data_IF_711836407720
#
_entry.id   IF_711836407720
#
_cell.length_a   1.000
_cell.length_b   1.000
_cell.length_c   1.000
_cell.angle_alpha   90.00
_cell.angle_beta   90.00
_cell.angle_gamma   90.00
#
_symmetry.space_group_name_H-M   'P 1'
#
loop_
_entity.id
_entity.type
_entity.pdbx_description
1 polymer ?
#
# COMPACT_ATOMS: atom_id res chain seq x y z
N UNK A 1 -16.39 5.58 20.72
CA UNK A 1 -16.33 4.72 20.03
C UNK A 1 -14.91 4.08 20.55
N UNK A 2 -15.02 2.86 21.10
CA UNK A 2 -13.30 2.57 21.52
C UNK A 2 -12.72 2.17 19.80
N UNK A 3 -11.18 2.89 19.95
CA UNK A 3 -10.62 2.80 19.09
C UNK A 3 -9.82 1.32 19.23
N UNK A 4 -10.57 0.64 18.01
CA UNK A 4 -9.10 -0.88 18.02
C UNK A 4 -8.22 -1.19 18.42
N UNK A 5 -7.28 -1.29 18.63
CA UNK A 5 -5.71 -1.15 18.44
C UNK A 5 -5.58 -2.44 17.33
N UNK A 6 -4.36 -3.00 16.50
CA UNK A 6 -4.24 -3.59 15.62
C UNK A 6 -3.37 -4.86 16.63
N UNK A 7 -3.33 -5.83 16.76
CA UNK A 7 -2.78 -6.72 17.27
C UNK A 7 -2.64 -7.50 16.61
N UNK A 8 -0.85 -7.92 17.47
CA UNK A 8 0.29 -8.42 16.48
C UNK A 8 0.33 -9.83 16.74
N UNK A 9 0.92 -10.46 16.18
CA UNK A 9 1.56 -12.19 16.41
C UNK A 9 2.46 -11.65 16.51
N UNK A 10 3.52 -13.15 16.80
CA UNK A 10 4.60 -13.02 17.76
C UNK A 10 5.95 -12.51 15.97
N UNK A 11 5.53 -12.93 14.75
CA UNK A 11 6.64 -13.03 14.07
C UNK A 11 6.44 -11.05 13.30
N UNK A 12 4.96 -11.00 13.73
CA UNK A 12 4.42 -9.30 12.72
C UNK A 12 5.37 -8.42 14.18
N UNK A 13 5.53 -9.16 15.85
CA UNK A 13 6.51 -8.20 16.47
C UNK A 13 7.78 -7.88 16.31
N UNK A 14 8.42 -9.28 15.84
CA UNK A 14 9.75 -9.72 15.80
C UNK A 14 10.08 -8.53 14.88
N UNK A 15 9.44 -9.17 13.51
CA UNK A 15 10.03 -8.11 12.69
C UNK A 15 9.87 -6.42 12.62
N UNK A 16 9.02 -6.32 13.12
CA UNK A 16 8.39 -4.79 13.33
C UNK A 16 9.53 -4.44 14.56
N UNK A 17 9.90 -4.87 15.15
CA UNK A 17 10.77 -4.91 16.38
C UNK A 17 12.32 -4.86 15.83
N UNK A 18 12.53 -5.65 15.11
CA UNK A 18 14.01 -5.45 14.28
C UNK A 18 13.88 -3.88 13.31
N UNK A 19 13.40 -3.90 12.63
CA UNK A 19 12.93 -2.45 11.53
C UNK A 19 13.01 -1.59 12.72
N UNK A 20 12.51 -1.17 13.43
CA UNK A 20 12.47 -0.13 14.39
C UNK A 20 13.65 0.06 15.09
N UNK A 21 14.34 -1.16 15.92
CA UNK A 21 15.64 -0.93 16.25
C UNK A 21 16.64 -0.32 15.24
N UNK A 22 16.43 -0.64 13.84
CA UNK A 22 17.37 -0.06 12.61
C UNK A 22 17.27 1.19 12.41
N UNK A 23 15.88 2.31 12.71
CA UNK A 23 15.05 2.86 11.82
C UNK A 23 15.76 4.01 13.26
N UNK A 24 15.23 3.69 14.50
CA UNK A 24 15.36 4.82 15.09
C UNK A 24 16.60 5.44 15.65
N UNK A 25 17.68 4.62 15.35
CA UNK A 25 19.32 5.33 16.06
C UNK A 25 19.21 6.41 14.43
N UNK A 26 18.96 6.67 13.22
CA UNK A 26 18.98 7.48 12.63
C UNK A 26 18.09 8.47 12.27
N UNK A 27 17.24 8.94 13.02
CA UNK A 27 16.45 9.40 13.23
C UNK A 27 16.49 10.85 13.81
N UNK A 28 15.64 12.02 13.55
CA UNK A 28 16.60 12.97 14.62
C UNK A 28 15.26 13.11 15.36
N UNK A 29 15.55 13.55 16.40
CA UNK A 29 15.10 13.81 17.82
C UNK A 29 13.42 14.43 17.95
N UNK A 30 13.03 15.33 17.00
CA UNK A 30 11.80 15.57 16.35
C UNK A 30 10.92 14.04 15.71
N UNK A 31 11.38 13.42 15.42
CA UNK A 31 11.13 12.04 14.79
C UNK A 31 11.18 11.06 15.91
N UNK A 32 11.80 10.95 16.32
CA UNK A 32 11.84 9.71 17.04
C UNK A 32 11.03 9.12 18.41
N UNK A 33 10.57 10.35 18.81
CA UNK A 33 9.50 10.57 19.86
C UNK A 33 8.19 9.87 19.09
N UNK A 34 8.41 9.52 18.01
CA UNK A 34 6.89 8.76 17.42
C UNK A 34 7.11 7.26 17.47
N UNK A 35 8.31 7.14 17.14
CA UNK A 35 8.81 5.48 16.93
C UNK A 35 8.99 4.79 18.00
N UNK A 36 10.11 5.54 18.63
CA UNK A 36 9.52 4.82 20.12
C UNK A 36 8.84 5.00 20.95
N UNK A 37 7.63 5.16 20.64
CA UNK A 37 6.03 4.98 21.05
C UNK A 37 5.76 3.73 20.29
N UNK A 38 6.08 3.96 18.95
CA UNK A 38 5.50 2.49 18.30
C UNK A 38 6.52 1.55 18.33
N UNK A 39 7.84 1.04 18.83
CA UNK A 39 8.57 0.45 19.60
C UNK A 39 8.19 -0.23 20.70
N UNK A 40 7.45 0.70 21.37
CA UNK A 40 6.54 0.33 22.83
C UNK A 40 5.29 -0.39 22.36
N UNK A 41 4.77 0.17 21.60
CA UNK A 41 3.31 -0.55 21.18
C UNK A 41 3.47 -2.02 20.84
N UNK A 42 4.75 -2.33 19.92
CA UNK A 42 5.20 -3.68 19.03
C UNK A 42 5.18 -4.36 20.13
N UNK A 43 6.14 -4.05 20.64
CA UNK A 43 6.75 -5.24 22.41
C UNK A 43 5.39 -5.79 22.92
N UNK A 44 4.03 -4.32 22.97
CA UNK A 44 2.87 -5.13 23.95
C UNK A 44 2.20 -5.61 22.90
N UNK A 45 2.41 -5.77 21.26
CA UNK A 45 1.80 -6.89 20.46
C UNK A 45 0.59 -6.62 20.23
N UNK A 46 0.05 -4.85 20.52
CA UNK A 46 -0.79 -4.03 20.14
C UNK A 46 -0.60 -2.48 20.04
N UNK A 47 -1.10 -2.07 18.80
CA UNK A 47 -0.75 -0.83 17.81
C UNK A 47 -1.90 0.27 18.23
N UNK A 48 -2.09 1.14 19.09
CA UNK A 48 -2.94 1.81 18.73
C UNK A 48 -2.94 2.86 17.68
N UNK A 49 -4.32 3.26 17.61
CA UNK A 49 -4.81 4.07 15.87
C UNK A 49 -4.18 4.86 15.98
N UNK A 50 -3.71 6.03 17.04
CA UNK A 50 -2.80 6.90 16.75
C UNK A 50 -1.46 6.96 16.08
N UNK A 51 -0.64 5.41 16.36
CA UNK A 51 0.14 5.24 16.09
C UNK A 51 0.36 4.56 14.19
N UNK A 52 -0.82 3.85 13.79
CA UNK A 52 -0.77 3.48 12.78
C UNK A 52 -0.64 4.06 11.35
N UNK A 53 -0.31 5.67 11.44
CA UNK A 53 0.22 6.54 10.53
C UNK A 53 1.87 6.26 10.14
N UNK A 54 2.41 6.36 11.38
CA UNK A 54 3.34 5.63 12.20
C UNK A 54 4.06 4.59 10.95
N UNK A 55 3.34 2.96 11.52
CA UNK A 55 3.59 1.79 10.82
C UNK A 55 3.17 1.66 9.50
N UNK A 56 2.71 2.69 8.92
CA UNK A 56 2.37 2.49 7.47
C UNK A 56 3.12 3.13 7.06
N UNK A 57 4.21 4.48 7.55
CA UNK A 57 5.09 5.01 6.56
C UNK A 57 6.24 4.17 6.72
N UNK A 58 6.80 3.33 8.13
CA UNK A 58 7.46 2.32 7.96
C UNK A 58 7.25 1.25 7.04
N UNK A 59 6.63 0.35 7.37
CA UNK A 59 5.89 -0.58 6.10
C UNK A 59 6.21 -0.41 4.76
N UNK A 60 5.57 0.87 4.56
CA UNK A 60 5.91 1.37 2.87
C UNK A 60 6.78 1.55 2.68
N UNK A 61 7.68 2.49 3.85
CA UNK A 61 9.38 2.58 3.32
C UNK A 61 10.24 1.04 2.95
N UNK A 62 9.88 0.24 3.78
CA UNK A 62 10.38 -1.24 4.02
C UNK A 62 10.38 -1.75 2.51
N UNK A 63 8.94 -2.05 2.19
CA UNK A 63 7.92 -2.42 1.26
C UNK A 63 9.17 -1.63 -0.34
N UNK A 64 8.35 -0.35 -0.70
CA UNK A 64 8.83 -0.19 -1.36
C UNK A 64 10.22 0.44 -1.93
N UNK A 65 11.51 0.46 -1.13
CA UNK A 65 12.28 0.23 -1.68
C UNK A 65 13.29 -1.24 -1.84
N UNK A 66 12.33 -2.18 -1.56
CA UNK A 66 12.58 -3.61 -1.47
C UNK A 66 13.55 -3.95 -0.15
N UNK A 67 13.68 -3.53 0.83
CA UNK A 67 14.58 -3.78 1.94
C UNK A 67 13.80 -5.15 2.92
N UNK A 68 12.23 -4.84 3.16
CA UNK A 68 12.00 -6.23 3.54
C UNK A 68 12.54 -7.35 2.86
N UNK A 69 12.12 -7.38 1.57
CA UNK A 69 12.92 -8.76 0.73
C UNK A 69 14.32 -8.88 0.44
N UNK A 70 15.19 -7.77 0.80
CA UNK A 70 16.35 -8.15 0.99
C UNK A 70 16.86 -8.66 2.28
N UNK A 71 16.47 -8.17 3.36
CA UNK A 71 16.38 -8.15 4.68
C UNK A 71 15.94 -9.72 5.17
N UNK A 72 14.37 -9.87 4.92
CA UNK A 72 13.68 -10.71 5.29
C UNK A 72 13.23 -11.95 4.68
N UNK A 73 14.06 -11.79 3.31
CA UNK A 73 13.54 -12.58 2.02
C UNK A 73 12.07 -12.69 1.88
N UNK A 74 11.36 -13.56 1.09
CA UNK A 74 10.22 -13.57 0.59
C UNK A 74 8.92 -13.70 1.71
N UNK A 75 9.35 -14.32 2.84
CA UNK A 75 8.90 -14.34 4.39
C UNK A 75 8.15 -12.85 4.42
N UNK A 76 9.23 -12.38 5.05
CA UNK A 76 9.09 -11.05 5.75
C UNK A 76 8.33 -9.52 4.79
N UNK A 77 8.61 -9.57 3.90
CA UNK A 77 7.99 -9.57 2.50
C UNK A 77 6.40 -9.31 2.98
N UNK A 78 6.40 -10.78 2.92
CA UNK A 78 4.44 -10.91 2.54
C UNK A 78 4.17 -10.65 4.02
N UNK A 79 4.81 -11.01 5.03
CA UNK A 79 4.45 -10.22 6.37
C UNK A 79 3.91 -8.94 6.63
N UNK A 80 5.07 -8.52 5.97
CA UNK A 80 4.84 -6.38 6.30
C UNK A 80 3.85 -6.16 4.86
N UNK A 81 3.68 -6.86 3.72
CA UNK A 81 2.94 -6.46 3.21
C UNK A 81 0.84 -6.81 3.82
N UNK A 82 1.06 -8.09 4.17
CA UNK A 82 -0.24 -8.67 5.11
C UNK A 82 -0.85 -7.44 5.98
N UNK A 83 0.70 -6.91 7.21
CA UNK A 83 0.29 -5.93 8.14
C UNK A 83 -0.03 -4.78 7.28
N UNK A 84 0.51 -4.43 6.46
CA UNK A 84 0.03 -3.62 5.51
C UNK A 84 -1.16 -3.10 5.21
N UNK A 85 -1.87 -4.45 4.37
CA UNK A 85 -2.97 -4.06 4.17
C UNK A 85 -4.55 -4.36 5.29
N UNK A 86 -3.74 -4.19 6.24
CA UNK A 86 -4.76 -4.29 7.95
C UNK A 86 -4.78 -2.60 8.32
N UNK A 87 -4.25 -2.12 7.84
CA UNK A 87 -3.79 -0.90 8.19
C UNK A 87 -4.90 0.24 7.66
N UNK A 88 -5.33 1.35 8.01
CA UNK A 88 -6.32 2.05 7.20
C UNK A 88 -5.89 2.33 6.26
N UNK A 89 -4.68 3.12 5.64
CA UNK A 89 -4.42 3.04 4.29
C UNK A 89 -4.40 1.87 3.19
N UNK A 90 -4.20 0.54 4.07
CA UNK A 90 -4.01 -0.70 3.25
C UNK A 90 -4.96 -1.17 2.99
N UNK A 91 -6.32 -0.95 3.83
CA UNK A 91 -7.88 -1.04 3.47
C UNK A 91 -8.02 -0.16 2.07
N UNK A 92 -7.95 1.67 2.58
CA UNK A 92 -7.75 2.48 1.39
C UNK A 92 -7.51 1.85 -0.08
N UNK A 93 -6.11 1.55 -0.15
CA UNK A 93 -5.71 1.07 -1.24
C UNK A 93 -6.68 -0.61 -2.12
N UNK A 94 -6.82 -1.50 -1.14
CA UNK A 94 -7.66 -2.58 -1.38
C UNK A 94 -8.91 -1.95 -2.10
N UNK A 95 -9.76 -0.87 -1.63
CA UNK A 95 -10.82 -0.68 -1.89
C UNK A 95 -10.52 -0.08 -3.38
N UNK A 96 -9.61 1.01 -3.37
CA UNK A 96 -9.24 1.57 -5.09
C UNK A 96 -9.02 0.81 -6.12
N UNK A 97 -8.27 -1.33 -5.69
CA UNK A 97 -7.48 -1.69 -6.21
C UNK A 97 -9.14 -2.56 -6.88
N UNK A 98 -10.55 -2.57 -5.71
CA UNK A 98 -11.59 -3.14 -6.45
C UNK A 98 -12.20 -2.33 -7.27
N UNK A 99 -11.91 -1.64 -7.16
CA UNK A 99 -12.57 -0.32 -8.25
C UNK A 99 -11.80 -0.35 -9.59
N UNK A 100 -10.39 -0.02 -10.11
CA UNK A 100 -10.23 -0.19 -11.07
C UNK A 100 -10.51 -2.11 -11.42
N UNK A 101 -10.55 -2.98 -10.75
CA UNK A 101 -10.73 -4.02 -10.93
C UNK A 101 -12.27 -4.47 -11.54
N UNK A 102 -12.92 -3.52 -11.04
CA UNK A 102 -14.60 -3.42 -11.30
C UNK A 102 -14.59 -2.62 -12.75
N UNK A 103 -14.03 -1.81 -13.17
CA UNK A 103 -14.10 -1.10 -14.62
C UNK A 103 -12.92 -2.05 -15.18
N UNK A 104 -12.17 -2.76 -15.07
CA UNK A 104 -11.62 -3.61 -15.84
C UNK A 104 -12.74 -4.87 -16.42
N UNK A 105 -13.29 -4.84 -15.98
CA UNK A 105 -14.51 -6.47 -16.07
C UNK A 105 -15.51 -5.31 -17.06
N UNK A 106 -15.42 -3.99 -17.28
CA UNK A 106 -16.51 -3.87 -18.31
C UNK A 106 -15.54 -4.30 -19.84
N UNK A 107 -14.11 -4.49 -19.90
CA UNK A 107 -13.52 -5.00 -20.82
C UNK A 107 -13.82 -6.63 -21.45
N UNK A 108 -14.31 -7.17 -19.97
CA UNK A 108 -14.20 -9.09 -20.38
C UNK A 108 -14.70 -9.49 -21.32
N UNK A 109 -13.91 -10.14 -21.99
CA UNK A 109 -14.70 -11.04 -23.53
C UNK A 109 -14.79 -9.89 -24.59
N UNK A 110 -14.35 -8.56 -24.11
CA UNK A 110 -14.49 -8.02 -25.74
C UNK A 110 -13.23 -7.46 -26.20
N UNK A 111 -13.37 -7.60 -27.61
CA UNK A 111 -11.98 -6.70 -28.61
C UNK A 111 -11.27 -5.98 -28.17
N UNK A 112 -10.27 -5.67 -27.66
CA UNK A 112 -9.77 -4.34 -27.95
C UNK A 112 -9.03 -3.41 -28.96
N UNK A 113 -10.02 -2.82 -29.57
CA UNK A 113 -9.60 -1.71 -30.41
C UNK A 113 -8.87 -0.57 -30.39
N UNK A 114 -7.92 0.27 -29.16
CA UNK A 114 -7.22 0.45 -28.93
C UNK A 114 -6.55 0.05 -27.49
N UNK A 115 -5.14 0.43 -27.60
CA UNK A 115 -4.54 0.38 -26.18
C UNK A 115 -3.30 1.64 -26.26
N UNK A 116 -3.36 1.95 -25.27
CA UNK A 116 -2.38 3.37 -25.56
C UNK A 116 -1.89 3.66 -24.08
N UNK A 117 -0.33 3.72 -24.11
CA UNK A 117 0.31 4.28 -22.62
C UNK A 117 0.86 5.63 -23.05
N UNK A 118 0.27 6.28 -22.11
CA UNK A 118 1.35 8.31 -22.08
C UNK A 118 1.93 8.17 -20.63
N UNK A 119 2.74 8.70 -20.90
CA UNK A 119 3.41 9.38 -19.79
C UNK A 119 2.87 11.11 -19.68
N UNK A 120 2.71 11.26 -18.07
CA UNK A 120 2.31 12.74 -17.82
C UNK A 120 3.21 13.41 -17.44
N UNK A 121 4.20 12.70 -16.54
CA UNK A 121 5.50 13.28 -15.77
C UNK A 121 5.93 12.10 -15.40
N UNK A 122 6.97 12.49 -14.65
CA UNK A 122 8.15 11.22 -14.34
C UNK A 122 7.24 10.13 -13.33
N UNK A 123 7.18 9.32 -13.69
CA UNK A 123 6.43 8.19 -12.57
C UNK A 123 5.08 8.01 -12.27
N UNK A 124 4.77 9.07 -13.36
CA UNK A 124 2.53 9.30 -13.48
C UNK A 124 2.67 8.84 -14.96
N UNK A 125 1.61 7.59 -14.74
CA UNK A 125 1.51 7.29 -16.72
C UNK A 125 0.27 6.77 -16.51
N UNK A 126 -0.53 7.17 -18.27
CA UNK A 126 -2.00 6.80 -17.95
C UNK A 126 -2.07 6.03 -19.16
N UNK A 127 -2.82 4.75 -18.84
CA UNK A 127 -3.27 3.70 -19.60
C UNK A 127 -4.62 3.72 -20.23
N UNK A 128 -4.86 3.98 -21.30
CA UNK A 128 -5.96 3.79 -21.98
C UNK A 128 -6.29 2.60 -22.98
N UNK A 129 -7.69 1.34 -22.57
CA UNK A 129 -7.93 0.38 -22.82
C UNK A 129 -9.56 1.30 -23.65
N UNK A 130 -9.52 0.76 -24.91
CA UNK A 130 -10.96 0.88 -25.80
C UNK A 130 -11.52 -0.38 -26.46
N UNK A 131 -12.64 -0.34 -26.10
CA UNK A 131 -13.04 -1.33 -26.82
C UNK A 131 -14.60 -0.84 -27.74
N UNK A 132 -15.74 -1.36 -28.74
CA UNK A 132 -16.32 -0.38 -29.24
C UNK A 132 -17.27 -0.52 -28.11
N UNK A 133 -17.46 -0.64 -27.40
CA UNK A 133 -18.45 -0.83 -26.14
C UNK A 133 -18.25 0.27 -24.98
N UNK A 134 -16.98 0.29 -24.90
CA UNK A 134 -16.43 1.30 -23.28
C UNK A 134 -14.55 1.92 -23.89
N UNK A 135 -14.68 2.47 -23.03
CA UNK A 135 -13.21 3.40 -22.85
C UNK A 135 -13.26 2.90 -21.22
N UNK A 136 -11.83 2.67 -20.84
CA UNK A 136 -11.04 2.65 -19.65
C UNK A 136 -10.04 3.87 -19.36
N UNK A 137 -9.51 4.49 -18.90
CA UNK A 137 -8.93 5.05 -18.62
C UNK A 137 -8.31 5.18 -17.08
N UNK A 138 -6.97 4.37 -16.96
CA UNK A 138 -6.16 3.86 -15.56
C UNK A 138 -5.22 5.46 -15.36
N UNK A 139 -4.94 6.26 -14.17
CA UNK A 139 -3.77 6.41 -14.04
C UNK A 139 -2.91 5.48 -13.09
N UNK A 140 -1.35 5.52 -13.50
CA UNK A 140 -0.69 4.79 -12.94
C UNK A 140 0.48 5.45 -12.50
N UNK A 141 0.33 5.55 -11.04
CA UNK A 141 1.26 6.13 -9.74
C UNK A 141 2.31 5.58 -9.07
N UNK A 142 3.26 5.59 -8.53
CA UNK A 142 4.43 5.05 -7.38
C UNK A 142 3.51 4.11 -6.50
N UNK A 143 2.50 5.28 -6.00
CA UNK A 143 1.47 4.82 -4.90
C UNK A 143 0.55 3.75 -5.46
N UNK A 144 0.26 3.80 -6.55
CA UNK A 144 -0.99 2.34 -7.02
C UNK A 144 -1.01 2.87 -8.40
N UNK A 145 -2.77 2.18 -8.33
CA UNK A 145 -3.46 2.15 -10.23
C UNK A 145 -4.39 2.72 -9.60
N UNK A 146 -5.32 3.59 -10.09
CA UNK A 146 -6.63 4.06 -9.71
C UNK A 146 -7.13 4.76 -11.31
N UNK A 147 -8.44 4.37 -10.98
CA UNK A 147 -9.68 4.36 -12.52
C UNK A 147 -9.51 5.98 -12.47
N UNK A 148 -9.31 6.32 -13.55
CA UNK A 148 -9.25 8.27 -13.99
C UNK A 148 -10.71 8.12 -14.66
N UNK A 149 -10.90 7.29 -15.52
CA UNK A 149 -12.42 7.26 -16.40
C UNK A 149 -13.04 6.17 -16.90
N UNK A 150 -14.33 5.79 -16.99
CA UNK A 150 -14.69 4.68 -17.11
C UNK A 150 -16.26 5.14 -18.50
N UNK A 151 -15.81 5.20 -19.64
CA UNK A 151 -16.98 5.25 -20.43
C UNK A 151 -17.21 4.17 -20.95
N UNK A 152 -18.97 4.57 -20.71
CA UNK A 152 -19.74 2.77 -21.42
C UNK A 152 -20.54 3.20 -22.61
N UNK A 153 -20.60 2.83 -23.86
CA UNK A 153 -21.42 3.17 -25.06
C UNK A 153 -22.92 2.50 -24.92
N UNK A 154 -23.37 3.44 -24.94
CA UNK A 154 -25.09 3.50 -24.62
C UNK A 154 -25.63 2.26 -26.18
#
# INVERSE_FOLDING_TARGET
MKEEALLLNEEEQELLASELASLIPALDERRKGQFLALATAVQEGAIPQELLPALEGLLALALETGRARLLYRAEGERIFTDLFRRTPKGQELGSLLEEVNRALMALKGRTLTGVRVAMRTLGHYTITLETEEATVTLAVKPQGVNLESLAVGT
#
